data_IF_326184538705
#
_entry.id   IF_326184538705
#
_cell.length_a   1.000
_cell.length_b   1.000
_cell.length_c   1.000
_cell.angle_alpha   90.00
_cell.angle_beta   90.00
_cell.angle_gamma   90.00
#
_symmetry.space_group_name_H-M   'P 1'
#
loop_
_entity.id
_entity.type
_entity.pdbx_description
1 polymer ?
#
# COMPACT_ATOMS: atom_id res chain seq x y z
N UNK A 1 3.27 -18.12 7.63
CA UNK A 1 2.82 -17.51 6.50
C UNK A 1 2.91 -16.08 7.39
N UNK A 2 3.96 -15.50 7.22
CA UNK A 2 4.45 -14.39 7.57
C UNK A 2 4.40 -13.21 6.91
N UNK A 3 4.32 -11.99 6.92
CA UNK A 3 4.60 -10.47 6.26
C UNK A 3 5.89 -10.64 5.78
N UNK A 4 5.94 -10.39 4.96
CA UNK A 4 7.22 -10.12 4.12
C UNK A 4 7.69 -8.56 3.77
N UNK A 5 9.22 -8.62 3.55
CA UNK A 5 9.61 -7.23 3.02
C UNK A 5 9.04 -6.59 2.13
N UNK A 6 8.80 -7.73 0.88
CA UNK A 6 8.09 -7.01 -0.40
C UNK A 6 6.93 -6.90 -0.26
N UNK A 7 5.75 -7.27 0.67
CA UNK A 7 4.69 -6.80 1.45
C UNK A 7 4.59 -5.06 1.84
N UNK A 8 5.73 -5.35 2.76
CA UNK A 8 6.14 -3.67 3.36
C UNK A 8 6.32 -3.30 2.28
N UNK A 9 6.78 -3.56 1.21
CA UNK A 9 7.37 -2.42 0.28
C UNK A 9 6.12 -2.08 -0.84
N UNK A 10 5.42 -3.34 -0.67
CA UNK A 10 4.16 -2.91 -1.23
C UNK A 10 3.01 -1.94 -0.96
N UNK A 11 2.78 -2.25 0.78
CA UNK A 11 2.13 -1.60 1.03
C UNK A 11 2.66 -0.03 1.16
N UNK A 12 3.80 -0.07 1.31
CA UNK A 12 3.98 1.82 1.35
C UNK A 12 4.41 2.31 0.25
N UNK A 13 4.43 2.11 -1.04
CA UNK A 13 4.22 1.77 -2.36
C UNK A 13 2.28 2.12 -2.73
N UNK A 14 2.06 1.44 -2.11
CA UNK A 14 0.34 1.58 -1.96
C UNK A 14 -0.05 3.22 -1.70
N UNK A 15 0.33 3.23 -0.64
CA UNK A 15 0.63 4.95 0.05
C UNK A 15 0.41 6.07 -0.73
N UNK A 16 1.85 5.54 -1.15
CA UNK A 16 2.09 6.73 -1.85
C UNK A 16 1.52 7.20 -3.47
N UNK A 17 1.14 6.14 -4.04
CA UNK A 17 0.42 5.71 -5.17
C UNK A 17 -1.03 6.67 -4.96
N UNK A 18 -1.23 6.84 -3.70
CA UNK A 18 -2.87 7.56 -3.41
C UNK A 18 -2.77 9.17 -3.46
N UNK A 19 -1.28 9.53 -3.37
CA UNK A 19 -1.38 11.10 -3.87
C UNK A 19 -0.85 11.62 -5.12
N UNK A 20 -1.56 11.78 -6.05
CA UNK A 20 -1.19 12.30 -7.90
C UNK A 20 -0.12 13.18 -7.21
N UNK A 21 1.05 13.19 -8.25
CA UNK A 21 2.00 13.89 -8.20
C UNK A 21 1.76 15.64 -8.17
N UNK A 22 0.94 15.89 -8.61
CA UNK A 22 0.23 17.53 -8.80
C UNK A 22 -0.27 17.99 -7.21
N UNK A 23 -0.39 16.94 -6.74
CA UNK A 23 -0.94 16.60 -5.15
C UNK A 23 -0.16 17.12 -4.09
N UNK A 24 0.79 16.54 -4.62
CA UNK A 24 2.06 16.64 -3.83
C UNK A 24 2.32 18.42 -3.38
N UNK A 25 2.60 18.48 -1.96
CA UNK A 25 3.57 19.59 -1.63
C UNK A 25 3.90 19.35 -0.16
N UNK A 26 4.95 20.18 -0.25
CA UNK A 26 5.80 20.39 1.42
C UNK A 26 4.17 20.05 2.71
N UNK A 27 3.29 20.76 2.33
CA UNK A 27 2.37 20.27 3.52
C UNK A 27 1.42 19.15 3.37
N UNK A 28 1.62 18.21 1.97
CA UNK A 28 0.91 17.06 1.90
C UNK A 28 1.88 15.95 1.11
N UNK A 29 2.37 15.49 1.93
CA UNK A 29 3.05 14.27 1.71
C UNK A 29 2.87 12.84 1.74
N UNK A 30 1.71 12.73 2.68
CA UNK A 30 1.18 11.52 3.05
C UNK A 30 -0.63 11.92 3.35
N UNK A 31 -1.35 10.49 2.62
CA UNK A 31 -2.68 10.62 2.82
C UNK A 31 -2.94 10.81 4.64
N UNK A 32 -4.11 11.33 4.46
CA UNK A 32 -4.77 11.39 5.74
C UNK A 32 -4.99 10.30 6.76
N UNK A 33 -4.99 10.18 7.84
CA UNK A 33 -5.16 8.52 8.50
C UNK A 33 -6.41 8.28 8.41
N UNK A 34 -7.47 8.96 8.32
CA UNK A 34 -8.53 8.23 8.32
C UNK A 34 -9.27 7.96 6.51
N UNK A 35 -8.19 8.37 5.37
CA UNK A 35 -8.37 8.17 4.16
C UNK A 35 -9.07 7.00 4.10
N UNK A 36 -10.17 6.71 3.70
CA UNK A 36 -11.07 5.09 3.62
C UNK A 36 -10.30 4.62 1.95
N UNK A 37 -9.85 5.32 1.17
CA UNK A 37 -9.22 4.71 0.42
C UNK A 37 -7.34 3.79 0.72
N UNK A 38 -6.78 4.45 1.40
CA UNK A 38 -5.72 3.28 2.69
C UNK A 38 -5.51 2.20 2.59
N UNK A 39 -7.32 2.14 3.38
CA UNK A 39 -7.33 0.94 3.52
C UNK A 39 -7.04 -0.35 2.19
N UNK A 40 -7.97 -0.08 1.17
CA UNK A 40 -8.55 -0.35 0.38
C UNK A 40 -7.22 -0.64 -1.03
N UNK A 41 -6.48 0.24 -1.19
CA UNK A 41 -5.01 0.36 -2.11
C UNK A 41 -4.23 -0.45 -1.26
N UNK A 42 -4.00 -0.23 0.28
CA UNK A 42 -3.09 -1.39 0.79
C UNK A 42 -3.54 -2.79 0.09
N UNK A 43 -4.45 -3.27 1.34
CA UNK A 43 -5.05 -4.57 1.12
C UNK A 43 -4.95 -4.62 0.32
N UNK A 44 -5.04 -4.62 -1.00
CA UNK A 44 -5.35 -4.98 -2.73
C UNK A 44 -4.04 -5.41 -3.03
N UNK A 45 -2.97 -4.59 -2.77
CA UNK A 45 -1.42 -4.84 -3.00
C UNK A 45 -0.79 -5.66 -2.57
N UNK A 46 -1.22 -5.44 -1.30
CA UNK A 46 -0.41 -6.47 -0.31
C UNK A 46 -1.07 -7.60 -0.75
N UNK A 47 -2.13 -7.90 -1.20
CA UNK A 47 -2.81 -9.73 -1.59
C UNK A 47 -2.16 -10.10 -2.35
N UNK A 48 -1.93 -8.91 -3.73
CA UNK A 48 -1.53 -9.44 -4.85
C UNK A 48 -0.06 -9.90 -5.11
N UNK A 49 0.67 -9.39 -3.83
CA UNK A 49 1.94 -9.01 -3.67
C UNK A 49 2.23 -10.93 -2.62
N UNK A 50 1.51 -11.47 -2.05
CA UNK A 50 1.27 -12.54 -0.91
C UNK A 50 1.13 -13.64 -2.20
N UNK A 51 0.10 -13.67 -3.21
CA UNK A 51 -0.34 -14.02 -4.31
C UNK A 51 0.85 -14.81 -5.33
N UNK A 52 1.67 -13.30 -5.69
CA UNK A 52 2.62 -13.85 -6.65
C UNK A 52 4.02 -14.32 -6.29
N UNK A 53 4.24 -13.92 -4.75
CA UNK A 53 5.64 -14.53 -4.30
C UNK A 53 4.50 -15.69 -3.60
N UNK A 54 3.70 -16.51 -3.55
CA UNK A 54 3.37 -17.94 -3.44
C UNK A 54 3.37 -17.83 -1.91
N UNK A 55 3.18 -16.82 -1.05
CA UNK A 55 3.19 -17.21 0.38
C UNK A 55 1.84 -17.08 0.88
N UNK A 56 0.53 -17.43 0.19
CA UNK A 56 -0.43 -17.60 0.42
C UNK A 56 -1.05 -18.98 0.83
N UNK A 57 -1.53 -18.71 2.18
CA UNK A 57 -2.41 -20.05 2.67
C UNK A 57 -4.08 -20.24 2.20
N UNK A 58 -4.54 -20.82 1.64
CA UNK A 58 -6.04 -21.26 1.50
C UNK A 58 -6.72 -21.55 2.77
#
# INVERSE_FOLDING_TARGET
TDITEDMKLAAAHAVADLIADDELSAEYVIPDPFDKRVAEAVSSTVKRCAETSGVVRK
#
